data_IF_016622190130
#
_entry.id   IF_016622190130
#
_cell.length_a   1.000
_cell.length_b   1.000
_cell.length_c   1.000
_cell.angle_alpha   90.00
_cell.angle_beta   90.00
_cell.angle_gamma   90.00
#
_symmetry.space_group_name_H-M   'P 1'
#
loop_
_entity.id
_entity.type
_entity.pdbx_description
1 polymer ?
#
# COMPACT_ATOMS: atom_id res chain seq x y z
N UNK A 1 -34.40 -0.52 -0.20
CA UNK A 1 -33.46 -0.02 -0.50
C UNK A 1 -32.31 0.28 -0.96
N UNK A 2 -32.82 0.20 -2.45
CA UNK A 2 -31.59 -0.10 -3.26
C UNK A 2 -30.96 1.45 -3.41
N UNK A 3 -29.83 1.31 -2.46
CA UNK A 3 -28.84 2.68 -3.11
C UNK A 3 -28.76 2.64 -4.22
N UNK A 4 -28.77 3.85 -4.61
CA UNK A 4 -28.01 3.99 -6.51
C UNK A 4 -26.99 4.00 -6.07
N UNK A 5 -25.60 3.36 -7.09
CA UNK A 5 -24.42 3.31 -7.06
C UNK A 5 -24.22 4.65 -7.74
N UNK A 6 -23.90 6.12 -7.07
CA UNK A 6 -24.03 6.72 -7.58
C UNK A 6 -22.66 6.86 -8.96
N UNK A 7 -22.85 7.95 -9.45
CA UNK A 7 -22.23 7.67 -11.36
C UNK A 7 -20.87 7.84 -10.68
N UNK A 8 -20.67 8.90 -10.00
CA UNK A 8 -19.07 9.09 -9.32
C UNK A 8 -18.33 8.26 -8.60
N UNK A 9 -19.32 7.54 -8.28
CA UNK A 9 -18.56 5.94 -7.48
C UNK A 9 -17.97 5.12 -8.30
N UNK A 10 -18.56 4.64 -9.56
CA UNK A 10 -18.63 3.98 -10.62
C UNK A 10 -17.28 4.52 -11.45
N UNK A 11 -17.52 5.86 -11.67
CA UNK A 11 -16.33 6.28 -12.47
C UNK A 11 -14.80 6.13 -11.31
N UNK A 12 -14.81 6.33 -10.10
CA UNK A 12 -13.84 6.16 -8.97
C UNK A 12 -13.36 4.43 -9.37
N UNK A 13 -14.14 4.19 -9.04
CA UNK A 13 -13.74 2.21 -9.53
C UNK A 13 -13.25 2.24 -10.54
N UNK A 14 -13.93 2.30 -11.65
CA UNK A 14 -13.59 2.30 -13.16
C UNK A 14 -11.78 2.97 -13.04
N UNK A 15 -11.41 4.06 -12.50
CA UNK A 15 -10.43 4.63 -12.92
C UNK A 15 -9.64 3.48 -11.70
N UNK A 16 -9.88 3.17 -10.72
CA UNK A 16 -8.98 2.55 -10.22
C UNK A 16 -8.32 1.03 -10.24
N UNK A 17 -9.59 0.18 -10.81
CA UNK A 17 -9.48 -1.05 -11.78
C UNK A 17 -8.31 -0.73 -13.19
N UNK A 18 -8.67 0.66 -13.64
CA UNK A 18 -7.25 0.95 -14.71
C UNK A 18 -6.18 0.74 -14.51
N UNK A 19 -5.96 0.97 -13.34
CA UNK A 19 -4.60 1.51 -12.40
C UNK A 19 -4.17 0.41 -11.98
N UNK A 20 -4.86 -0.55 -11.79
CA UNK A 20 -4.32 -2.28 -10.82
C UNK A 20 -4.58 -2.76 -11.83
N UNK A 21 -5.08 -2.81 -13.19
CA UNK A 21 -4.98 -3.98 -14.04
C UNK A 21 -3.55 -4.17 -15.21
N UNK A 22 -2.95 -3.00 -15.49
CA UNK A 22 -1.87 -3.37 -15.81
C UNK A 22 -0.52 -4.47 -14.80
N UNK A 23 -0.93 -4.05 -13.11
CA UNK A 23 -0.09 -5.09 -12.51
C UNK A 23 -0.33 -6.45 -12.66
N UNK A 24 -1.49 -6.80 -12.61
CA UNK A 24 -1.91 -8.51 -12.61
C UNK A 24 -1.09 -8.68 -13.93
N UNK A 25 -1.44 -8.08 -14.71
CA UNK A 25 -0.78 -8.63 -15.97
C UNK A 25 0.66 -8.57 -15.80
N UNK A 26 1.47 -8.06 -15.13
CA UNK A 26 2.46 -7.97 -15.02
C UNK A 26 2.69 -9.38 -13.88
N UNK A 27 1.97 -9.43 -12.88
CA UNK A 27 2.31 -10.52 -12.30
C UNK A 27 2.10 -11.90 -13.30
N UNK A 28 1.15 -11.92 -13.85
CA UNK A 28 0.70 -12.93 -14.77
C UNK A 28 2.07 -13.22 -15.65
N UNK A 29 2.56 -12.24 -16.10
CA UNK A 29 3.77 -12.65 -17.34
C UNK A 29 4.96 -13.06 -17.11
N UNK A 30 5.09 -12.59 -15.37
CA UNK A 30 6.88 -12.93 -14.86
C UNK A 30 6.47 -14.13 -13.93
N UNK A 31 5.19 -14.86 -13.69
CA UNK A 31 5.14 -15.84 -13.21
C UNK A 31 3.60 -16.38 -13.49
N UNK A 32 3.41 -17.20 -14.01
CA UNK A 32 2.00 -17.85 -15.38
C UNK A 32 1.87 -18.43 -14.17
N UNK A 33 2.31 -19.44 -13.28
CA UNK A 33 1.60 -20.37 -12.55
C UNK A 33 0.88 -19.80 -11.08
N UNK A 34 1.35 -18.41 -10.78
CA UNK A 34 0.50 -18.00 -9.66
C UNK A 34 -0.52 -17.14 -10.11
N UNK A 35 -1.23 -17.18 -9.49
CA UNK A 35 -2.73 -16.60 -9.52
C UNK A 35 -2.68 -15.20 -8.72
N UNK A 36 -3.19 -14.78 -9.39
CA UNK A 36 -3.35 -13.02 -9.31
C UNK A 36 -5.01 -12.83 -9.45
N UNK A 37 -5.18 -12.02 -8.55
CA UNK A 37 -6.35 -11.56 -8.09
C UNK A 37 -6.18 -9.82 -7.89
N UNK A 38 -7.53 -8.89 -8.00
CA UNK A 38 -7.33 -7.74 -8.11
C UNK A 38 -8.66 -7.57 -7.02
N UNK A 39 -8.15 -6.56 -5.80
CA UNK A 39 -9.17 -6.13 -5.04
C UNK A 39 -9.37 -4.82 -5.07
N UNK A 40 -10.31 -4.41 -4.90
CA UNK A 40 -10.49 -2.93 -5.04
C UNK A 40 -11.46 -2.43 -4.10
N UNK A 41 -10.90 -1.90 -2.44
CA UNK A 41 -11.83 -1.55 -1.68
C UNK A 41 -12.34 -0.27 -1.39
N UNK A 42 -13.36 0.38 -2.01
CA UNK A 42 -13.45 1.44 -0.94
C UNK A 42 -13.78 1.75 0.13
N UNK A 43 -13.17 2.87 0.94
CA UNK A 43 -13.64 2.78 2.01
C UNK A 43 -13.62 4.32 3.45
N UNK A 44 -14.66 4.57 3.54
CA UNK A 44 -14.68 5.96 4.41
C UNK A 44 -13.90 5.81 5.55
N UNK A 45 -12.87 4.91 6.24
CA UNK A 45 -12.01 4.39 7.34
C UNK A 45 -10.75 4.69 6.92
N UNK A 46 -9.89 4.83 8.06
CA UNK A 46 -8.73 5.05 7.66
C UNK A 46 -7.80 3.82 6.89
N UNK A 47 -7.30 4.12 5.58
CA UNK A 47 -6.87 3.05 4.84
C UNK A 47 -5.82 2.31 5.63
N UNK A 48 -5.52 2.77 6.83
CA UNK A 48 -4.14 1.71 7.18
C UNK A 48 -5.27 0.60 8.16
N UNK A 49 -6.03 1.00 8.36
CA UNK A 49 -7.52 -0.39 9.25
C UNK A 49 -7.90 -1.07 8.16
N UNK A 50 -8.22 -0.32 7.09
CA UNK A 50 -8.85 -0.93 6.18
C UNK A 50 -8.26 -2.23 5.66
N UNK A 51 -6.55 -1.94 5.29
CA UNK A 51 -6.05 -3.02 4.67
C UNK A 51 -5.54 -3.98 5.63
N UNK A 52 -4.99 -3.34 6.72
CA UNK A 52 -5.08 -4.48 8.04
C UNK A 52 -6.13 -5.61 7.91
N UNK A 53 -7.51 -5.12 7.99
CA UNK A 53 -8.71 -6.03 8.64
C UNK A 53 -8.75 -6.84 7.13
N UNK A 54 -8.65 -6.41 6.22
CA UNK A 54 -8.56 -7.02 4.53
C UNK A 54 -7.66 -8.17 4.44
N UNK A 55 -5.96 -7.63 5.30
CA UNK A 55 -4.96 -9.09 5.31
C UNK A 55 -5.44 -9.88 5.91
N UNK A 56 -6.14 -9.78 7.18
CA UNK A 56 -6.85 -10.94 7.87
C UNK A 56 -7.80 -11.36 7.39
N UNK A 57 -8.68 -10.64 7.16
CA UNK A 57 -9.86 -11.71 6.01
C UNK A 57 -9.41 -12.68 5.42
N UNK A 58 -8.61 -12.27 4.35
CA UNK A 58 -7.98 -13.42 2.75
C UNK A 58 -6.94 -13.78 3.29
N UNK A 59 -6.82 -14.18 4.45
CA UNK A 59 -5.67 -15.43 5.27
C UNK A 59 -4.21 -14.97 4.87
N UNK A 60 -3.78 -13.48 4.50
CA UNK A 60 -2.08 -13.61 3.79
C UNK A 60 -0.86 -14.04 5.05
N UNK A 61 -0.11 -14.40 4.12
CA UNK A 61 0.79 -14.82 4.99
C UNK A 61 1.64 -13.52 5.17
N UNK A 62 2.00 -12.88 4.45
CA UNK A 62 2.81 -11.42 4.06
C UNK A 62 1.99 -10.41 3.52
N UNK A 63 2.44 -9.16 3.50
CA UNK A 63 1.91 -7.67 3.57
C UNK A 63 3.19 -7.04 2.97
N UNK A 64 2.83 -6.98 1.68
CA UNK A 64 3.72 -5.60 1.09
C UNK A 64 3.20 -4.62 0.71
N UNK A 65 3.62 -3.53 1.59
CA UNK A 65 3.13 -2.22 1.09
C UNK A 65 4.24 -1.44 0.10
N UNK A 66 3.91 -0.42 -0.63
CA UNK A 66 4.87 0.14 -1.53
C UNK A 66 4.89 1.37 -0.95
N UNK A 67 6.23 1.69 -0.62
CA UNK A 67 6.56 3.42 0.13
C UNK A 67 7.13 4.22 -0.51
N UNK A 68 6.30 4.95 -0.77
CA UNK A 68 6.29 6.58 -2.03
C UNK A 68 7.86 7.09 -1.52
N UNK A 69 8.57 7.77 -2.04
CA UNK A 69 9.93 8.49 -1.90
C UNK A 69 9.23 9.58 -1.55
N UNK A 70 8.85 10.43 -0.66
CA UNK A 70 8.59 12.07 -0.23
C UNK A 70 10.32 12.64 -0.58
N UNK A 71 10.24 13.52 -1.57
CA UNK A 71 11.32 14.23 -1.09
C UNK A 71 11.74 15.28 -0.72
N UNK A 72 12.79 15.22 0.26
CA UNK A 72 13.37 16.26 1.44
C UNK A 72 12.48 17.66 1.29
N UNK A 73 12.14 18.21 0.05
CA UNK A 73 11.08 19.52 -0.12
C UNK A 73 9.72 19.19 0.63
N UNK A 74 9.07 17.64 0.00
CA UNK A 74 8.13 17.46 0.60
C UNK A 74 7.90 16.87 2.18
N UNK A 75 8.99 16.61 2.68
CA UNK A 75 9.22 16.34 3.74
C UNK A 75 9.15 17.10 5.10
N UNK A 76 9.43 18.85 4.49
CA UNK A 76 9.41 19.68 5.09
C UNK A 76 8.10 20.72 5.27
N UNK A 77 7.33 20.68 3.86
CA UNK A 77 5.94 21.14 3.97
C UNK A 77 5.05 20.37 4.80
N UNK A 78 5.56 18.79 5.13
CA UNK A 78 4.38 18.16 5.39
C UNK A 78 4.93 18.17 7.12
N UNK A 79 6.16 18.76 7.53
CA UNK A 79 6.46 18.79 8.94
C UNK A 79 5.66 19.93 9.43
N UNK A 80 5.60 21.34 8.64
CA UNK A 80 4.71 22.65 8.64
C UNK A 80 3.37 22.51 9.42
N UNK A 81 2.43 21.23 8.09
CA UNK A 81 1.27 21.28 8.13
C UNK A 81 0.65 20.22 9.49
N UNK A 82 1.77 18.93 9.98
CA UNK A 82 1.39 18.41 10.99
C UNK A 82 1.74 19.39 12.49
N UNK A 83 1.08 19.98 12.23
CA UNK A 83 0.97 20.66 13.77
C UNK A 83 -0.10 20.03 14.73
N UNK A 84 0.08 18.63 15.07
CA UNK A 84 -0.70 17.59 15.79
C UNK A 84 -0.77 16.33 15.18
N UNK A 85 -0.14 15.49 15.77
CA UNK A 85 -0.36 14.36 15.47
C UNK A 85 1.16 13.29 14.63
N UNK A 86 1.87 12.70 15.98
CA UNK A 86 2.78 11.64 15.39
C UNK A 86 2.15 10.55 14.82
N UNK A 87 1.31 10.31 14.05
CA UNK A 87 0.36 8.86 13.68
C UNK A 87 1.36 8.92 12.56
N UNK A 88 1.65 7.51 12.41
CA UNK A 88 2.71 6.30 11.88
C UNK A 88 1.38 6.39 10.45
N UNK A 89 2.30 6.91 9.23
CA UNK A 89 1.34 6.94 7.89
C UNK A 89 1.25 5.40 7.97
N UNK A 90 0.07 5.40 7.02
CA UNK A 90 -0.62 3.91 6.90
C UNK A 90 0.19 2.75 6.57
N UNK A 91 1.29 2.97 5.95
CA UNK A 91 2.36 1.81 6.03
C UNK A 91 2.91 1.83 7.63
N UNK A 92 3.20 2.64 8.16
CA UNK A 92 3.43 1.93 9.71
C UNK A 92 2.58 1.59 10.60
N UNK A 93 1.78 2.21 9.90
CA UNK A 93 0.28 1.60 10.75
C UNK A 93 0.43 -0.14 10.79
N UNK A 94 0.09 -0.49 9.26
CA UNK A 94 0.17 -1.27 8.68
C UNK A 94 1.23 -2.47 9.40
N UNK A 95 2.57 -2.37 9.57
CA UNK A 95 3.74 -2.77 10.03
C UNK A 95 3.50 -3.23 11.47
N UNK A 96 2.85 -2.13 12.36
CA UNK A 96 2.52 -2.29 13.76
C UNK A 96 1.39 -3.37 14.08
N UNK A 97 0.47 -3.24 13.49
CA UNK A 97 -1.20 -3.54 13.62
C UNK A 97 -1.50 -4.86 12.83
N UNK A 98 -0.78 -5.36 11.14
CA UNK A 98 -0.83 -6.66 11.12
C UNK A 98 -1.03 -7.80 11.44
N UNK A 99 -1.29 -8.67 11.79
CA UNK A 99 -1.81 -10.21 12.22
C UNK A 99 -0.21 -10.76 11.28
N UNK A 100 0.15 -10.75 10.64
CA UNK A 100 0.65 -11.48 9.23
C UNK A 100 2.69 -10.40 9.64
N UNK A 101 3.56 -10.65 8.57
CA UNK A 101 4.62 -10.20 8.32
C UNK A 101 4.21 -8.94 7.40
N UNK A 102 4.42 -8.29 7.98
CA UNK A 102 4.56 -6.74 6.76
C UNK A 102 5.94 -6.08 6.22
N UNK A 103 5.87 -5.94 5.53
CA UNK A 103 7.00 -5.69 4.64
C UNK A 103 6.67 -4.21 3.65
N UNK A 104 7.65 -2.93 3.99
CA UNK A 104 7.22 -1.80 3.73
C UNK A 104 8.81 -1.88 2.40
N UNK A 105 8.19 -1.63 0.88
CA UNK A 105 9.23 -1.51 0.11
C UNK A 105 9.60 -0.03 -0.69
N UNK A 106 11.06 0.86 -0.43
CA UNK A 106 10.89 1.90 -0.84
C UNK A 106 12.13 2.02 -2.22
N UNK A 107 12.02 2.51 -3.41
CA UNK A 107 13.27 2.58 -3.61
C UNK A 107 14.25 3.55 -3.01
N UNK A 108 15.64 2.91 -3.66
CA UNK A 108 16.61 3.48 -2.34
C UNK A 108 17.26 4.69 -3.62
N UNK A 109 17.70 4.44 -4.77
CA UNK A 109 18.06 5.16 -5.57
C UNK A 109 17.78 5.38 -7.15
N UNK A 110 18.03 6.27 -7.84
CA UNK A 110 17.65 6.39 -9.63
C UNK A 110 18.45 5.23 -9.78
N UNK A 111 19.59 4.88 -9.51
CA UNK A 111 20.88 3.54 -9.95
C UNK A 111 20.32 2.17 -9.31
N UNK A 112 19.38 2.17 -9.12
CA UNK A 112 18.60 0.72 -8.25
C UNK A 112 18.39 0.65 -7.02
N UNK A 113 18.38 -0.20 -6.18
CA UNK A 113 18.33 -1.10 -5.03
C UNK A 113 16.64 -0.81 -4.48
N UNK A 114 16.02 -1.26 -3.85
CA UNK A 114 15.04 -1.23 -2.46
C UNK A 114 15.10 -1.15 -1.21
N UNK A 115 15.14 -0.75 -0.41
CA UNK A 115 14.98 -0.83 1.01
C UNK A 115 13.53 -1.07 1.89
N UNK A 116 14.17 -1.68 2.93
CA UNK A 116 12.92 -2.47 2.95
C UNK A 116 12.70 -2.70 4.98
N UNK A 117 11.70 -2.29 4.99
CA UNK A 117 11.20 -1.89 6.79
C UNK A 117 10.29 -2.64 7.04
N UNK A 118 10.23 -3.62 8.19
CA UNK A 118 9.88 -4.16 8.86
C UNK A 118 9.24 -3.76 10.20
N UNK A 119 8.42 -5.04 11.32
CA UNK A 119 8.49 -4.04 12.29
C UNK A 119 9.76 -4.11 13.12
N UNK A 120 10.97 -5.25 12.93
CA UNK A 120 12.13 -5.58 14.13
C UNK A 120 13.26 -4.39 13.43
N UNK A 121 12.68 -4.00 12.01
CA UNK A 121 14.17 -3.90 11.17
C UNK A 121 13.89 -2.69 10.30
N UNK A 122 14.29 -1.29 10.16
CA UNK A 122 14.06 -0.48 9.05
C UNK A 122 15.04 -0.30 8.33
N UNK A 123 14.82 0.36 7.46
CA UNK A 123 15.74 0.88 6.21
C UNK A 123 16.70 -0.13 5.45
N UNK A 124 16.54 -1.47 6.23
CA UNK A 124 17.52 -2.62 5.43
C UNK A 124 17.71 -2.73 4.09
N UNK A 125 18.99 -2.56 3.30
CA UNK A 125 19.42 -2.61 2.24
C UNK A 125 19.26 -4.30 1.61
N UNK A 126 18.40 -4.70 0.53
CA UNK A 126 18.43 -6.09 0.27
C UNK A 126 19.30 -5.59 -0.80
N UNK A 127 21.08 -6.25 -0.93
CA UNK A 127 21.69 -6.44 -2.00
C UNK A 127 20.98 -7.57 -3.21
N UNK A 128 20.70 -6.80 -4.55
CA UNK A 128 20.09 -6.97 -5.43
C UNK A 128 21.25 -6.97 -5.99
#
# INVERSE_FOLDING_TARGET
>A
MLIAIDETQRERNSRAHELVHPLKNFCQLKKPNVKTEIVVVETAEEKGKTIVEESKKQGAGVLVLGQRKRTSKWRVIWKWRAKGGMGGGVVEYCIHNSDCMAIAVRKKSNNGGYLITTKRHKDFWLLA
#
